data_IF_100970855525
#
_entry.id   IF_100970855525
#
_cell.length_a   1.000
_cell.length_b   1.000
_cell.length_c   1.000
_cell.angle_alpha   90.00
_cell.angle_beta   90.00
_cell.angle_gamma   90.00
#
_symmetry.space_group_name_H-M   'P 1'
#
loop_
_entity.id
_entity.type
_entity.pdbx_description
1 polymer ?
#
# COMPACT_ATOMS: atom_id res chain seq x y z
N UNK A 1 7.07 -16.74 -1.25
CA UNK A 1 6.48 -16.67 -0.47
C UNK A 1 5.63 -16.12 -0.08
N UNK A 2 4.20 -16.47 0.22
CA UNK A 2 3.28 -15.29 0.30
C UNK A 2 3.21 -15.68 2.11
N UNK A 3 3.23 -14.83 2.90
CA UNK A 3 2.67 -14.23 4.46
C UNK A 3 1.43 -13.40 4.78
N UNK A 4 1.03 -13.78 6.21
CA UNK A 4 0.03 -12.83 6.19
C UNK A 4 0.58 -12.20 7.85
N UNK A 5 0.33 -10.93 7.75
CA UNK A 5 1.14 -10.18 9.51
C UNK A 5 -0.14 -9.83 9.93
N UNK A 6 -0.65 -10.52 11.06
CA UNK A 6 -1.74 -10.44 12.00
C UNK A 6 -1.30 -9.28 12.87
N UNK A 7 -2.20 -8.23 13.39
CA UNK A 7 -1.77 -7.71 14.96
C UNK A 7 -3.34 -7.80 15.63
N UNK A 8 -3.35 -8.62 16.80
CA UNK A 8 -4.42 -8.34 17.59
C UNK A 8 -4.09 -7.56 18.77
N UNK A 9 -4.86 -6.21 18.48
CA UNK A 9 -4.92 -5.49 20.35
C UNK A 9 -5.69 -5.41 21.04
N UNK A 10 -6.62 -6.48 21.00
CA UNK A 10 -7.52 -6.58 22.35
C UNK A 10 -6.84 -7.74 23.64
N UNK A 11 -7.93 -8.48 24.36
CA UNK A 11 -7.39 -9.19 25.73
C UNK A 11 -6.10 -10.58 25.00
N UNK A 12 -5.28 -10.30 25.76
CA UNK A 12 -4.36 -11.61 24.93
C UNK A 12 -5.23 -13.15 25.29
N UNK A 13 -6.30 -13.37 26.23
CA UNK A 13 -6.83 -14.74 26.48
C UNK A 13 -7.70 -14.92 25.14
N UNK A 14 -7.80 -13.71 23.94
CA UNK A 14 -9.15 -13.85 22.93
C UNK A 14 -7.99 -14.12 21.51
N UNK A 15 -6.22 -14.53 21.93
CA UNK A 15 -6.21 -14.43 20.61
C UNK A 15 -5.65 -15.20 20.15
N UNK A 16 -5.53 -16.80 20.69
CA UNK A 16 -5.70 -18.11 20.04
C UNK A 16 -7.04 -18.30 19.45
N UNK A 17 -8.00 -17.95 19.89
CA UNK A 17 -9.84 -18.13 19.59
C UNK A 17 -9.66 -17.35 18.56
N UNK A 18 -8.62 -16.29 17.86
CA UNK A 18 -9.25 -15.53 16.65
C UNK A 18 -7.96 -15.81 15.77
N UNK A 19 -7.07 -16.74 15.99
CA UNK A 19 -5.35 -16.93 15.01
C UNK A 19 -6.32 -18.48 14.53
N UNK A 20 -7.11 -19.59 14.91
CA UNK A 20 -7.20 -20.71 14.91
C UNK A 20 -7.72 -21.01 13.67
N UNK A 21 -8.90 -19.89 13.05
CA UNK A 21 -9.36 -20.29 11.89
C UNK A 21 -8.36 -20.18 10.92
N UNK A 22 -7.42 -19.01 10.91
CA UNK A 22 -6.67 -18.78 9.98
C UNK A 22 -4.82 -20.04 9.86
N UNK A 23 -5.26 -20.63 11.10
CA UNK A 23 -3.99 -21.88 11.05
C UNK A 23 -4.56 -23.11 10.33
N UNK A 24 -6.31 -23.25 9.90
CA UNK A 24 -6.71 -24.08 9.60
C UNK A 24 -7.25 -23.76 8.04
N UNK A 25 -6.11 -22.83 7.47
CA UNK A 25 -5.94 -22.77 6.32
C UNK A 25 -4.83 -23.41 5.42
N UNK A 26 -4.48 -24.08 6.29
CA UNK A 26 -3.35 -25.12 5.49
C UNK A 26 -2.34 -24.94 6.49
N UNK A 27 -1.03 -26.10 6.50
CA UNK A 27 0.30 -26.17 7.60
C UNK A 27 0.93 -24.97 6.65
N UNK A 28 1.23 -24.06 8.02
CA UNK A 28 2.01 -22.72 7.79
C UNK A 28 3.84 -23.55 7.23
N UNK A 29 4.51 -22.77 6.47
CA UNK A 29 5.86 -23.09 6.56
C UNK A 29 6.42 -22.23 7.86
N UNK A 30 5.89 -21.66 8.31
CA UNK A 30 6.12 -21.09 9.28
C UNK A 30 5.12 -19.99 10.11
N UNK A 31 4.77 -20.48 11.64
CA UNK A 31 3.36 -19.51 11.99
C UNK A 31 4.32 -19.14 13.17
N UNK A 32 4.20 -18.04 14.14
CA UNK A 32 4.45 -17.20 15.05
C UNK A 32 3.52 -16.76 15.99
N UNK A 33 2.66 -16.37 16.94
CA UNK A 33 1.78 -15.47 17.19
C UNK A 33 2.52 -15.50 19.28
N UNK A 34 3.02 -13.69 19.60
CA UNK A 34 3.49 -13.72 20.83
C UNK A 34 3.04 -12.34 20.80
N UNK A 35 2.72 -12.10 22.42
CA UNK A 35 3.35 -10.61 22.53
C UNK A 35 3.82 -9.72 22.00
N UNK A 36 3.90 -8.48 21.85
CA UNK A 36 4.99 -7.82 21.65
C UNK A 36 4.83 -6.00 22.13
N UNK A 37 5.81 -5.94 22.47
CA UNK A 37 5.42 -3.79 22.70
C UNK A 37 4.78 -3.27 20.96
N UNK A 38 4.29 -2.31 20.98
CA UNK A 38 4.39 -1.67 19.61
C UNK A 38 5.42 -1.12 19.01
N UNK A 39 6.30 -0.34 19.47
CA UNK A 39 7.46 -0.46 19.07
C UNK A 39 8.65 -0.99 18.17
N UNK A 40 8.36 -2.09 19.01
CA UNK A 40 8.66 -3.83 18.56
C UNK A 40 8.37 -4.26 16.94
N UNK A 41 6.86 -4.79 17.04
CA UNK A 41 5.84 -4.40 16.21
C UNK A 41 6.78 -3.72 14.77
N UNK A 42 6.51 -2.55 15.00
CA UNK A 42 6.59 -1.46 14.18
C UNK A 42 8.26 -1.45 13.36
N UNK A 43 9.06 -2.18 14.19
CA UNK A 43 10.46 -2.64 13.81
C UNK A 43 10.81 -3.60 13.45
N UNK A 44 9.67 -4.15 13.16
CA UNK A 44 9.94 -5.77 13.10
C UNK A 44 10.12 -6.16 11.36
N UNK A 45 10.13 -4.85 10.61
CA UNK A 45 10.46 -5.05 9.19
C UNK A 45 11.29 -4.14 8.66
N UNK A 46 11.93 -3.89 9.57
CA UNK A 46 13.13 -2.78 9.21
C UNK A 46 14.62 -3.28 8.32
N UNK A 47 14.58 -4.49 8.85
CA UNK A 47 15.37 -4.96 7.76
C UNK A 47 15.50 -5.52 6.51
N UNK A 48 13.92 -5.15 5.90
CA UNK A 48 13.55 -5.59 4.47
C UNK A 48 13.89 -4.37 3.86
N UNK A 49 13.98 -2.89 4.52
CA UNK A 49 13.96 -1.23 3.63
C UNK A 49 15.05 -0.83 4.22
N UNK A 50 16.32 -1.14 4.19
CA UNK A 50 17.75 -0.72 4.16
C UNK A 50 18.06 0.32 3.32
N UNK A 51 18.79 1.10 3.77
CA UNK A 51 18.67 2.78 3.33
C UNK A 51 19.76 2.60 1.73
N UNK A 52 19.55 3.20 0.90
CA UNK A 52 20.66 2.79 -0.63
C UNK A 52 20.31 1.80 -0.75
N UNK A 53 19.08 0.76 -1.15
CA UNK A 53 18.98 0.26 -2.38
C UNK A 53 17.78 0.86 -3.27
N UNK A 54 18.19 0.28 -4.55
CA UNK A 54 17.35 1.10 -5.38
C UNK A 54 15.43 0.23 -5.40
N UNK A 55 15.04 1.43 -5.41
CA UNK A 55 13.33 1.03 -5.33
C UNK A 55 12.73 1.96 -6.28
N UNK A 56 11.51 0.74 -6.70
CA UNK A 56 10.31 1.45 -7.20
C UNK A 56 9.13 1.16 -7.10
N UNK A 57 7.80 1.66 -6.52
CA UNK A 57 6.80 0.98 -6.58
C UNK A 57 5.48 1.72 -7.13
N UNK A 58 4.90 1.54 -6.80
CA UNK A 58 2.97 1.43 -7.49
C UNK A 58 2.30 0.68 -6.61
N UNK A 59 0.96 1.99 -6.30
CA UNK A 59 -0.02 1.29 -4.99
C UNK A 59 -1.17 1.48 -6.28
N UNK A 60 -2.33 1.17 -5.95
CA UNK A 60 -4.07 0.99 -6.13
C UNK A 60 -4.83 0.94 -4.99
N UNK A 61 -5.87 1.59 -4.82
CA UNK A 61 -6.78 1.17 -4.05
C UNK A 61 -7.85 0.03 -4.38
N UNK A 62 -8.41 -1.15 -3.98
CA UNK A 62 -8.88 -2.29 -4.85
C UNK A 62 -10.32 -2.28 -4.34
N UNK A 63 -11.57 -2.37 -5.10
CA UNK A 63 -12.89 -2.63 -3.94
C UNK A 63 -12.98 -4.19 -3.87
N UNK A 64 -12.65 -4.82 -5.07
CA UNK A 64 -12.78 -6.55 -4.91
C UNK A 64 -11.13 -7.15 -5.78
N UNK A 65 -10.92 -8.17 -4.83
CA UNK A 65 -10.26 -9.27 -5.56
C UNK A 65 -10.78 -10.58 -6.17
N UNK A 66 -10.63 -9.82 -7.68
CA UNK A 66 -11.52 -11.00 -8.68
C UNK A 66 -10.57 -11.91 -9.22
N UNK A 67 -10.90 -12.95 -9.90
CA UNK A 67 -10.13 -14.48 -10.15
C UNK A 67 -9.16 -13.33 -10.78
N UNK A 68 -9.28 -12.69 -12.10
CA UNK A 68 -8.52 -12.08 -12.64
C UNK A 68 -7.48 -11.48 -12.27
N UNK A 69 -7.78 -10.56 -11.16
CA UNK A 69 -6.60 -9.83 -10.44
C UNK A 69 -5.80 -10.96 -9.42
N UNK A 70 -6.31 -11.70 -8.62
CA UNK A 70 -5.62 -12.95 -8.24
C UNK A 70 -4.14 -13.93 -9.28
N UNK A 71 -5.29 -13.89 -10.85
CA UNK A 71 -4.27 -14.81 -11.82
C UNK A 71 -3.16 -13.80 -11.44
N UNK A 72 -3.32 -12.45 -12.24
CA UNK A 72 -2.29 -11.25 -11.85
C UNK A 72 -1.41 -11.46 -11.01
N UNK A 73 -1.57 -11.42 -9.93
CA UNK A 73 -1.01 -11.33 -8.57
C UNK A 73 -0.18 -12.71 -8.81
N UNK A 74 -0.58 -13.79 -8.90
CA UNK A 74 0.73 -15.18 -9.00
C UNK A 74 1.23 -14.61 -10.32
N UNK A 75 0.96 -14.57 -11.01
CA UNK A 75 1.72 -14.41 -12.60
C UNK A 75 2.97 -13.55 -12.14
N UNK A 76 2.76 -12.38 -11.28
CA UNK A 76 3.67 -11.36 -11.13
C UNK A 76 4.36 -11.77 -10.27
N UNK A 77 4.11 -12.63 -8.87
CA UNK A 77 4.96 -13.04 -7.76
C UNK A 77 5.75 -14.53 -8.47
N UNK A 78 5.47 -15.16 -9.27
CA UNK A 78 5.91 -15.71 -9.74
C UNK A 78 7.68 -15.19 -10.41
N UNK A 79 7.53 -14.13 -10.92
CA UNK A 79 8.58 -13.75 -11.84
C UNK A 79 9.23 -12.36 -10.89
N UNK A 80 9.45 -12.29 -9.53
CA UNK A 80 10.14 -11.11 -8.98
C UNK A 80 11.24 -11.27 -9.54
N UNK A 81 11.29 -9.41 -9.77
CA UNK A 81 12.94 -9.15 -10.12
C UNK A 81 13.83 -9.11 -9.29
N UNK A 82 14.01 -9.48 -8.17
CA UNK A 82 14.57 -9.72 -7.33
C UNK A 82 14.36 -10.71 -5.91
N UNK A 83 14.94 -11.43 -4.96
CA UNK A 83 14.54 -11.84 -3.87
C UNK A 83 13.86 -10.97 -2.73
N UNK A 84 14.38 -9.60 -3.06
CA UNK A 84 13.63 -8.66 -2.16
C UNK A 84 12.28 -7.38 -2.26
N UNK A 85 12.02 -8.19 -4.04
CA UNK A 85 10.55 -7.45 -4.59
C UNK A 85 9.48 -7.89 -3.64
N UNK A 86 8.42 -7.12 -3.44
CA UNK A 86 7.17 -7.78 -2.80
C UNK A 86 6.34 -7.13 -3.55
N UNK A 87 5.06 -7.59 -3.16
CA UNK A 87 3.52 -6.86 -3.20
C UNK A 87 2.94 -7.05 -1.99
N UNK A 88 2.17 -6.35 -1.60
CA UNK A 88 1.62 -5.72 -0.29
C UNK A 88 0.10 -5.40 -0.30
N UNK A 89 -1.16 -6.46 0.10
CA UNK A 89 -2.28 -5.80 0.23
C UNK A 89 -2.75 -5.84 2.04
N UNK A 90 -3.35 -4.48 2.01
CA UNK A 90 -3.36 -3.87 3.37
C UNK A 90 -4.80 -3.61 3.01
N UNK A 91 -5.68 -4.35 4.02
CA UNK A 91 -7.02 -3.86 4.59
C UNK A 91 -7.71 -2.62 4.37
N UNK A 92 -8.82 -2.56 4.19
CA UNK A 92 -8.91 -1.44 4.90
C UNK A 92 -10.47 -1.26 5.17
N UNK A 93 -10.58 -1.26 6.67
CA UNK A 93 -11.85 -2.04 7.02
C UNK A 93 -11.91 -0.88 8.80
N UNK A 94 -13.10 -1.66 9.42
CA UNK A 94 -13.26 -0.88 10.44
C UNK A 94 -13.03 0.30 10.63
N UNK A 95 -12.17 1.36 11.36
CA UNK A 95 -12.98 2.80 11.85
C UNK A 95 -12.45 3.56 10.34
N UNK A 96 -11.74 2.91 9.75
CA UNK A 96 -11.72 3.60 7.89
C UNK A 96 -12.12 3.51 7.62
N UNK A 97 -13.75 3.29 7.90
CA UNK A 97 -14.58 3.03 6.56
C UNK A 97 -16.13 3.73 7.18
N UNK A 98 -15.57 4.24 8.99
CA UNK A 98 -16.98 4.90 9.33
C UNK A 98 -16.69 6.47 9.27
N UNK A 99 -15.81 6.33 8.89
CA UNK A 99 -15.26 8.20 8.26
C UNK A 99 -16.04 8.17 6.93
N UNK A 100 -16.37 9.27 6.73
CA UNK A 100 -17.21 9.84 5.50
C UNK A 100 -15.56 10.17 4.51
N UNK A 101 -15.89 10.07 3.42
CA UNK A 101 -14.95 10.23 2.40
C UNK A 101 -14.21 12.23 2.37
N UNK A 102 -15.63 13.04 2.46
CA UNK A 102 -15.34 14.23 2.76
C UNK A 102 -15.03 15.03 3.88
N UNK A 103 -14.84 14.06 5.14
CA UNK A 103 -14.33 14.22 6.73
C UNK A 103 -13.31 14.59 6.56
N UNK A 104 -12.25 13.38 5.97
CA UNK A 104 -10.56 14.33 5.95
C UNK A 104 -10.30 13.95 4.49
N UNK A 105 -8.61 14.39 3.84
CA UNK A 105 -7.91 14.70 3.05
C UNK A 105 -8.32 12.75 2.64
N UNK A 106 -8.01 11.78 3.20
CA UNK A 106 -7.89 10.40 2.81
C UNK A 106 -9.59 10.26 2.50
N UNK A 107 -9.95 9.90 0.88
CA UNK A 107 -11.33 9.68 0.40
C UNK A 107 -11.67 8.64 -0.03
N UNK A 108 -10.45 7.56 -0.16
CA UNK A 108 -10.70 5.70 -0.63
C UNK A 108 -11.49 5.47 0.78
N UNK A 109 -12.87 5.79 1.98
CA UNK A 109 -12.94 5.31 2.37
C UNK A 109 -13.88 3.85 2.25
N UNK A 110 -14.30 3.78 1.11
CA UNK A 110 -15.13 2.87 -0.26
C UNK A 110 -14.39 1.35 -0.45
N UNK A 111 -13.23 1.70 -0.39
CA UNK A 111 -12.24 0.94 -0.93
C UNK A 111 -11.86 -0.58 0.05
N UNK A 112 -11.65 -1.56 -0.29
CA UNK A 112 -11.63 -3.14 0.40
C UNK A 112 -10.25 -3.27 0.46
N UNK A 113 -8.97 -2.64 0.10
CA UNK A 113 -7.68 -2.92 0.08
C UNK A 113 -6.96 -1.20 -0.29
N UNK A 114 -5.94 -1.49 0.33
CA UNK A 114 -4.60 -0.61 -0.42
C UNK A 114 -3.25 -2.02 -1.16
N UNK A 115 -3.11 -1.60 -2.41
CA UNK A 115 -2.11 -2.75 -2.66
C UNK A 115 -0.70 -1.72 -2.97
N UNK A 116 -0.08 -2.40 -2.79
CA UNK A 116 1.36 -1.91 -3.24
C UNK A 116 2.49 -2.84 -4.11
N UNK A 117 2.99 -2.34 -5.27
CA UNK A 117 3.84 -3.41 -5.61
C UNK A 117 5.50 -2.60 -5.49
N UNK A 118 6.70 -3.78 -5.61
CA UNK A 118 7.71 -2.86 -4.60
C UNK A 118 8.87 -3.71 -5.55
N UNK A 119 9.44 -2.83 -6.23
CA UNK A 119 10.43 -3.31 -6.91
C UNK A 119 11.93 -2.80 -5.65
N UNK A 120 12.99 -3.69 -5.34
CA UNK A 120 13.76 -3.58 -4.84
C UNK A 120 15.16 -4.32 -5.28
N UNK A 121 15.88 -3.50 -5.12
CA UNK A 121 17.30 -4.47 -5.12
C UNK A 121 18.64 -3.35 -5.12
N UNK A 122 19.29 -4.49 -4.07
CA UNK A 122 20.74 -3.34 -3.62
C UNK A 122 21.90 -2.94 -4.90
N UNK A 123 21.71 -3.73 -6.03
CA UNK A 123 22.38 -3.21 -7.33
C UNK A 123 21.85 -2.50 -7.98
N UNK A 124 22.66 -1.05 -8.33
CA UNK A 124 22.29 0.07 -9.31
C UNK A 124 21.82 -0.86 -10.33
N UNK A 125 22.47 -1.82 -10.82
CA UNK A 125 22.44 -2.20 -12.28
C UNK A 125 21.00 -2.82 -12.82
N UNK A 126 20.55 -3.15 -11.32
CA UNK A 126 18.29 -3.67 -11.33
C UNK A 126 17.51 -2.82 -11.45
N UNK A 127 17.90 -1.29 -11.56
CA UNK A 127 17.01 -0.75 -11.64
C UNK A 127 16.05 -0.51 -12.40
N UNK A 128 16.31 -0.64 -13.62
CA UNK A 128 15.76 -0.61 -14.72
C UNK A 128 14.52 -1.84 -14.62
N UNK A 129 15.14 -3.32 -14.29
CA UNK A 129 14.36 -4.41 -14.60
C UNK A 129 13.10 -4.10 -13.37
N UNK A 130 13.52 -3.61 -12.02
CA UNK A 130 12.49 -3.90 -11.04
C UNK A 130 11.61 -2.58 -11.29
N UNK A 131 12.13 -1.10 -12.32
CA UNK A 131 11.21 -0.23 -12.44
C UNK A 131 9.74 -0.98 -13.52
N UNK A 132 10.97 -1.70 -14.71
CA UNK A 132 9.61 -2.57 -15.63
C UNK A 132 8.53 -3.33 -15.04
N UNK A 133 9.89 -4.06 -14.20
CA UNK A 133 8.69 -5.48 -13.70
C UNK A 133 7.52 -4.61 -12.70
N UNK A 134 7.69 -3.40 -12.00
CA UNK A 134 6.37 -2.84 -11.36
C UNK A 134 5.72 -2.03 -11.93
N UNK A 135 6.16 -1.17 -13.01
CA UNK A 135 4.99 -1.28 -13.97
C UNK A 135 4.31 -1.77 -15.08
N UNK A 136 5.15 -2.91 -15.47
CA UNK A 136 3.64 -4.02 -15.97
C UNK A 136 3.13 -4.84 -15.19
N UNK A 137 3.50 -4.95 -13.89
CA UNK A 137 2.90 -5.41 -12.71
C UNK A 137 1.20 -4.55 -12.43
N UNK A 138 1.62 -3.25 -11.94
CA UNK A 138 0.94 -2.08 -11.79
C UNK A 138 -0.02 -2.22 -13.08
N UNK A 139 0.38 -1.94 -14.40
CA UNK A 139 -0.28 -2.02 -15.57
C UNK A 139 -1.12 -3.01 -16.21
N UNK A 140 -0.82 -4.46 -15.38
CA UNK A 140 -2.21 -5.77 -15.51
C UNK A 140 -2.99 -5.63 -14.35
N UNK A 141 -3.11 -4.85 -12.86
CA UNK A 141 -3.95 -4.66 -11.82
C UNK A 141 -5.04 -3.65 -12.04
N UNK A 142 -4.12 -2.64 -12.41
CA UNK A 142 -5.39 -1.07 -12.63
C UNK A 142 -6.28 -1.45 -13.32
N UNK A 143 -6.67 -1.92 -14.34
CA UNK A 143 -8.02 -2.20 -14.95
C UNK A 143 -8.97 -2.90 -13.85
N UNK A 144 -8.12 -3.49 -12.35
CA UNK A 144 -9.08 -3.90 -11.62
C UNK A 144 -9.17 -3.45 -10.30
N UNK A 145 -8.74 -1.68 -10.23
CA UNK A 145 -8.45 -1.27 -9.55
C UNK A 145 -9.40 0.38 -8.81
N UNK A 146 -9.58 0.71 -8.27
CA UNK A 146 -10.65 2.25 -7.86
C UNK A 146 -10.11 3.24 -8.23
N UNK A 147 -9.00 3.55 -9.19
CA UNK A 147 -8.35 4.52 -10.10
C UNK A 147 -7.48 5.39 -8.99
N UNK A 148 -7.31 5.38 -7.71
CA UNK A 148 -6.53 6.11 -6.88
C UNK A 148 -5.47 5.14 -6.06
N UNK A 149 -4.80 5.83 -5.59
CA UNK A 149 -3.61 5.35 -4.60
C UNK A 149 -3.91 6.11 -3.48
N UNK A 150 -2.93 5.22 -2.53
CA UNK A 150 -2.58 6.12 -1.02
C UNK A 150 -1.53 7.00 -0.78
N UNK A 151 -1.71 8.24 -1.08
CA UNK A 151 -0.83 8.83 -1.47
C UNK A 151 0.48 8.84 -1.03
N UNK A 152 0.56 8.31 0.67
CA UNK A 152 2.00 7.96 1.18
C UNK A 152 2.79 6.64 0.38
N UNK A 153 1.90 5.92 -0.83
CA UNK A 153 2.97 4.77 -1.52
C UNK A 153 2.62 5.00 -2.79
N UNK A 154 3.20 6.59 -3.28
CA UNK A 154 2.99 6.98 -4.64
C UNK A 154 4.35 7.44 -5.00
N UNK A 155 5.14 7.17 -5.99
CA UNK A 155 6.10 7.79 -6.64
C UNK A 155 5.84 8.79 -7.41
N UNK A 156 6.40 9.99 -8.26
CA UNK A 156 6.59 10.53 -8.68
C UNK A 156 5.43 10.32 -9.84
N UNK A 157 4.05 10.05 -10.22
CA UNK A 157 2.88 9.87 -11.11
C UNK A 157 2.57 11.14 -11.56
N UNK A 158 1.95 12.11 -11.32
CA UNK A 158 1.73 13.32 -11.97
C UNK A 158 0.63 13.57 -11.31
N UNK A 159 0.40 14.96 -11.46
CA UNK A 159 -0.90 15.41 -10.92
C UNK A 159 -2.07 15.08 -11.58
N UNK A 160 -2.61 14.20 -12.82
CA UNK A 160 -3.68 13.62 -12.65
C UNK A 160 -4.16 12.37 -11.76
N UNK A 161 -2.93 11.77 -11.43
CA UNK A 161 -2.34 10.26 -10.28
C UNK A 161 -3.04 11.27 -8.93
N UNK A 162 -2.47 12.20 -8.64
CA UNK A 162 -2.60 12.80 -7.79
C UNK A 162 -4.01 13.23 -7.79
N UNK A 163 -4.44 13.76 -8.43
CA UNK A 163 -5.87 14.56 -8.25
C UNK A 163 -6.77 12.99 -8.27
N UNK A 164 -6.65 11.78 -9.12
CA UNK A 164 -7.49 10.22 -8.81
C UNK A 164 -7.64 10.21 -7.14
N UNK A 165 -6.77 10.04 -6.58
CA UNK A 165 -6.14 9.48 -5.25
C UNK A 165 -7.08 10.71 -4.17
N UNK A 166 -6.86 11.76 -4.67
CA UNK A 166 -7.93 12.94 -3.51
C UNK A 166 -9.63 12.82 -4.39
N UNK A 167 -9.96 12.84 -5.28
CA UNK A 167 -10.61 12.73 -5.51
C UNK A 167 -11.88 13.86 -5.58
N UNK A 168 -12.96 13.94 -4.67
CA UNK A 168 -13.66 15.50 -4.47
C UNK A 168 -12.79 16.07 -3.42
N UNK A 169 -11.87 15.76 -2.88
CA UNK A 169 -11.58 16.46 -1.75
C UNK A 169 -10.31 17.30 -2.46
N UNK A 170 -10.17 16.80 -3.44
CA UNK A 170 -8.34 17.99 -4.40
C UNK A 170 -8.69 19.20 -4.38
N UNK A 171 -10.10 19.74 -4.87
CA UNK A 171 -10.87 21.02 -5.24
C UNK A 171 -10.79 21.93 -3.10
N UNK A 172 -11.11 21.27 -2.15
CA UNK A 172 -11.32 21.61 -0.81
C UNK A 172 -9.48 22.01 -0.39
N UNK A 173 -8.82 20.50 -0.80
CA UNK A 173 -7.10 20.98 -0.49
C UNK A 173 -6.58 22.01 -1.18
N UNK A 174 -7.07 21.94 -2.70
CA UNK A 174 -6.17 23.08 -3.49
C UNK A 174 -6.86 24.96 -2.70
N UNK A 175 -7.93 24.66 -2.25
CA UNK A 175 -8.60 26.19 -2.05
C UNK A 175 -7.37 25.98 -0.46
N UNK A 176 -7.59 25.10 0.83
CA UNK A 176 -6.63 25.15 1.84
C UNK A 176 -5.55 25.37 1.42
N UNK A 177 -4.78 24.87 0.34
CA UNK A 177 -3.45 25.36 0.33
C UNK A 177 -3.29 26.59 0.19
N UNK A 178 -4.32 27.22 -0.81
CA UNK A 178 -4.45 28.66 -1.68
C UNK A 178 -4.51 29.60 -0.25
N UNK A 179 -4.73 29.44 0.72
CA UNK A 179 -5.01 30.39 1.88
C UNK A 179 -3.88 30.06 2.85
N UNK A 180 -3.35 28.93 2.73
CA UNK A 180 -2.36 28.90 4.23
C UNK A 180 -1.05 28.46 3.09
N UNK A 181 -0.85 28.15 2.12
CA UNK A 181 0.42 28.46 1.18
C UNK A 181 0.55 28.79 -0.09
N UNK A 182 -0.11 30.49 -0.17
CA UNK A 182 -0.10 30.77 -1.53
C UNK A 182 1.12 30.65 -2.23
N UNK A 183 2.35 30.60 -1.67
CA UNK A 183 3.88 30.55 -2.66
C UNK A 183 4.06 29.25 -2.82
N UNK A 184 3.24 28.55 -2.71
CA UNK A 184 3.60 26.77 -2.45
C UNK A 184 4.64 26.51 -2.22
N UNK A 185 5.53 26.73 -1.08
CA UNK A 185 6.40 26.51 -0.70
C UNK A 185 6.66 25.34 -0.36
N UNK A 186 5.43 24.59 0.56
CA UNK A 186 5.33 22.84 0.67
C UNK A 186 5.02 22.48 -0.72
N UNK A 187 6.35 21.95 -1.23
CA UNK A 187 5.62 21.50 -2.59
C UNK A 187 6.15 20.02 -2.95
N UNK A 188 6.75 18.89 -2.07
CA UNK A 188 7.28 17.91 -1.99
C UNK A 188 6.63 17.24 -2.21
N UNK A 189 6.83 15.52 -2.65
CA UNK A 189 5.92 14.49 -2.53
C UNK A 189 4.63 14.61 -3.64
N UNK A 190 3.43 14.20 -3.24
CA UNK A 190 2.52 14.78 -4.17
C UNK A 190 1.49 15.91 -3.91
N UNK A 191 2.45 17.00 -4.39
CA UNK A 191 2.17 18.44 -3.89
C UNK A 191 0.35 18.96 -5.18
N UNK A 192 -0.62 19.68 -4.06
CA UNK A 192 -1.38 19.83 -4.34
C UNK A 192 -1.35 21.23 -4.69
N UNK A 193 -1.05 22.36 -5.81
CA UNK A 193 -0.87 23.06 -5.95
C UNK A 193 -2.12 24.54 -5.91
N UNK A 194 -1.92 25.45 -5.63
CA UNK A 194 -2.46 26.42 -4.75
C UNK A 194 -3.13 27.12 -5.94
N UNK A 195 -5.00 26.78 -6.18
CA UNK A 195 -6.00 27.55 -6.97
C UNK A 195 -6.49 28.63 -6.79
#
# INVERSE_FOLDING_TARGET
VCGVVWCYTGAPEGADALFKPVQAFGPPLMHGVQPMPSPALQSAFDGLYPPGHQWYWRADFVNELTDEAIAQHQRFAAQLPSPQSTMHLYPIDGAAHRAKPADTAFSYRDAQWAEVMVGVSPDPKDAAAITAWTKDYWDALHPHSAGGAYVNMMMDEGDERIRASYRDNYARLAEVKRQYDPGNLFRVNQNIRPQ
#
